data_IF_363772002361
#
_entry.id   IF_363772002361
#
_cell.length_a   1.000
_cell.length_b   1.000
_cell.length_c   1.000
_cell.angle_alpha   90.00
_cell.angle_beta   90.00
_cell.angle_gamma   90.00
#
_symmetry.space_group_name_H-M   'P 1'
#
loop_
_entity.id
_entity.type
_entity.pdbx_description
1 polymer ?
#
# COMPACT_ATOMS: atom_id res chain seq x y z
N UNK A 1 -41.23 15.12 -8.11
CA UNK A 1 -40.56 13.68 -8.18
C UNK A 1 -39.29 13.54 -8.31
N UNK A 2 -38.78 13.58 -6.78
CA UNK A 2 -37.04 13.45 -6.92
C UNK A 2 -36.81 12.10 -6.54
N UNK A 3 -36.26 12.14 -7.72
CA UNK A 3 -35.03 10.72 -7.67
C UNK A 3 -34.11 10.85 -6.76
N UNK A 4 -33.93 10.17 -5.96
CA UNK A 4 -33.17 9.38 -4.62
C UNK A 4 -32.51 8.75 -5.65
N UNK A 5 -31.53 8.79 -6.55
CA UNK A 5 -30.17 7.84 -6.59
C UNK A 5 -29.65 7.20 -5.53
N UNK A 6 -30.42 6.64 -5.03
CA UNK A 6 -29.08 5.66 -3.69
C UNK A 6 -28.16 5.32 -4.51
N UNK A 7 -26.94 6.14 -4.71
CA UNK A 7 -25.68 5.33 -5.04
C UNK A 7 -25.13 4.50 -4.39
N UNK A 8 -25.46 2.62 -4.71
CA UNK A 8 -24.93 1.70 -4.56
C UNK A 8 -23.20 1.96 -4.03
N UNK A 9 -23.20 2.19 -2.95
CA UNK A 9 -21.76 2.54 -2.35
C UNK A 9 -21.32 1.38 -2.73
N UNK A 10 -20.43 0.80 -3.28
CA UNK A 10 -19.54 -0.84 -3.05
C UNK A 10 -18.76 -0.71 -2.23
N UNK A 11 -19.43 -1.43 -1.20
CA UNK A 11 -18.92 -1.47 0.12
C UNK A 11 -18.10 -3.10 0.38
N UNK A 12 -16.86 -3.62 0.44
CA UNK A 12 -16.09 -4.76 0.63
C UNK A 12 -15.44 -5.13 1.78
N UNK A 13 -14.35 -5.67 1.52
CA UNK A 13 -13.72 -6.22 2.10
C UNK A 13 -12.08 -5.75 1.54
N UNK A 14 -11.29 -5.04 1.85
CA UNK A 14 -9.66 -5.00 1.06
C UNK A 14 -8.22 -5.29 2.35
N UNK A 15 -7.87 -5.40 1.49
CA UNK A 15 -6.36 -5.17 2.40
C UNK A 15 -5.78 -3.88 1.80
N UNK A 16 -5.21 -2.91 3.11
CA UNK A 16 -4.83 -1.57 2.62
C UNK A 16 -3.17 -2.07 2.92
N UNK A 17 -2.79 -1.73 2.11
CA UNK A 17 -1.52 -1.19 2.13
C UNK A 17 -0.81 0.15 2.63
N UNK A 18 -0.10 0.25 3.19
CA UNK A 18 -0.23 0.97 3.95
C UNK A 18 1.20 1.65 4.41
N UNK A 19 1.75 2.43 4.83
CA UNK A 19 3.30 3.27 4.47
C UNK A 19 3.08 4.22 5.58
N UNK A 20 3.98 4.95 6.43
CA UNK A 20 4.40 6.27 6.91
C UNK A 20 4.17 7.41 6.66
N UNK A 21 3.60 7.14 5.14
CA UNK A 21 3.86 8.71 4.33
C UNK A 21 2.25 9.26 4.54
N UNK A 22 2.44 10.20 3.31
CA UNK A 22 1.38 11.06 3.11
C UNK A 22 0.02 10.66 2.47
N UNK A 23 0.14 9.59 1.53
CA UNK A 23 -1.23 9.57 0.64
C UNK A 23 -1.51 7.88 1.39
N UNK A 24 -1.31 6.84 2.07
CA UNK A 24 -1.53 5.93 2.49
C UNK A 24 -2.69 6.17 3.16
N UNK A 25 -2.97 6.98 4.37
CA UNK A 25 -3.79 7.31 5.71
C UNK A 25 -4.84 7.94 5.10
N UNK A 26 -4.40 8.99 3.54
CA UNK A 26 -5.32 9.67 3.00
C UNK A 26 -6.72 8.49 2.48
N UNK A 27 -5.75 7.90 2.01
CA UNK A 27 -6.51 6.82 0.81
C UNK A 27 -7.71 5.88 1.61
N UNK A 28 -6.71 5.68 2.92
CA UNK A 28 -7.32 4.52 3.76
C UNK A 28 -8.65 5.44 4.34
N UNK A 29 -8.77 6.91 4.97
CA UNK A 29 -9.62 7.37 5.53
C UNK A 29 -11.12 7.74 4.48
N UNK A 30 -10.33 8.04 2.90
CA UNK A 30 -11.50 7.91 1.85
C UNK A 30 -12.52 6.65 1.87
N UNK A 31 -11.63 5.63 2.05
CA UNK A 31 -11.93 4.19 1.91
C UNK A 31 -13.57 3.53 2.77
N UNK A 32 -12.66 4.10 4.43
CA UNK A 32 -13.85 3.96 5.41
C UNK A 32 -14.80 4.95 5.15
N UNK A 33 -14.68 6.08 4.61
CA UNK A 33 -15.97 6.96 4.44
C UNK A 33 -17.16 6.81 3.39
N UNK A 34 -15.99 5.55 2.74
CA UNK A 34 -17.08 4.88 1.71
C UNK A 34 -17.88 3.61 1.91
N UNK A 35 -17.68 3.04 3.36
CA UNK A 35 -18.17 1.98 3.52
C UNK A 35 -16.83 0.65 3.55
N UNK A 36 -15.84 0.61 2.99
CA UNK A 36 -14.89 -0.43 2.91
C UNK A 36 -14.45 -0.71 4.46
N UNK A 37 -14.54 -2.16 4.20
CA UNK A 37 -13.67 -2.80 5.81
C UNK A 37 -12.31 -2.96 5.12
N UNK A 38 -11.24 -2.16 5.64
CA UNK A 38 -10.18 -2.52 5.67
C UNK A 38 -9.41 -3.16 7.02
N UNK A 39 -8.59 -3.82 6.12
CA UNK A 39 -7.58 -4.57 6.87
C UNK A 39 -5.96 -4.20 6.36
N UNK A 40 -5.61 -3.49 7.37
CA UNK A 40 -4.24 -2.74 7.19
C UNK A 40 -2.65 -3.55 7.07
N UNK A 41 -2.31 -3.39 6.25
CA UNK A 41 -1.14 -4.53 5.95
C UNK A 41 0.14 -3.62 5.99
N UNK A 42 1.77 -3.45 6.71
CA UNK A 42 2.12 -2.70 6.53
C UNK A 42 3.60 -3.70 5.94
N UNK A 43 4.38 -3.06 4.56
CA UNK A 43 5.51 -4.11 4.32
C UNK A 43 6.60 -2.97 5.15
N UNK A 44 7.26 -4.32 5.95
CA UNK A 44 8.31 -3.83 6.98
C UNK A 44 9.53 -3.66 6.24
N UNK A 45 10.57 -2.79 5.70
CA UNK A 45 11.64 -2.90 5.27
C UNK A 45 13.46 -2.92 6.34
N UNK A 46 12.83 -3.19 7.23
CA UNK A 46 13.94 -3.27 8.40
C UNK A 46 14.39 -4.58 8.10
N UNK A 47 15.66 -4.33 8.98
CA UNK A 47 16.64 -3.67 9.16
C UNK A 47 17.50 -2.25 8.00
N UNK A 48 16.97 -2.64 6.61
CA UNK A 48 17.58 -2.09 5.73
C UNK A 48 17.05 -0.44 5.91
N UNK A 49 16.05 0.01 6.46
CA UNK A 49 15.56 1.36 7.02
C UNK A 49 15.41 1.57 8.66
N UNK A 50 15.19 2.26 9.01
CA UNK A 50 15.34 2.31 10.50
C UNK A 50 13.37 1.77 10.73
N UNK A 51 13.01 1.77 12.16
CA UNK A 51 11.98 1.59 12.60
C UNK A 51 10.29 2.70 11.95
N UNK A 52 11.09 3.85 11.60
CA UNK A 52 10.61 5.09 12.03
C UNK A 52 9.02 5.37 11.10
N UNK A 53 9.12 4.40 9.65
CA UNK A 53 8.27 4.27 8.67
C UNK A 53 6.96 3.52 9.58
N UNK A 54 7.19 2.07 10.32
CA UNK A 54 6.18 1.58 10.87
C UNK A 54 5.78 2.12 11.78
N UNK A 55 6.02 3.02 12.83
CA UNK A 55 6.16 3.37 14.30
C UNK A 55 5.16 4.75 13.42
N UNK A 56 5.14 5.70 12.41
CA UNK A 56 4.19 6.14 11.84
C UNK A 56 2.98 5.50 11.42
N UNK A 57 2.99 4.33 10.67
CA UNK A 57 2.34 3.62 10.28
C UNK A 57 1.15 3.27 11.07
N UNK A 58 1.53 3.64 12.54
CA UNK A 58 0.75 2.76 13.93
C UNK A 58 0.52 3.81 14.27
N UNK A 59 0.75 5.33 14.25
CA UNK A 59 0.49 6.40 14.92
C UNK A 59 -0.62 7.17 14.07
N UNK A 60 -0.36 6.85 12.51
CA UNK A 60 -1.25 7.13 11.59
C UNK A 60 -2.91 6.12 11.99
N UNK A 61 -2.87 5.08 12.12
CA UNK A 61 -3.84 4.10 11.83
C UNK A 61 -4.44 4.58 13.63
N UNK A 62 -3.79 4.59 14.77
CA UNK A 62 -4.62 5.46 15.99
C UNK A 62 -4.98 6.21 15.69
N UNK A 63 -4.55 7.30 15.03
CA UNK A 63 -4.70 8.53 14.96
C UNK A 63 -6.39 8.43 14.42
N UNK A 64 -6.35 7.70 13.26
CA UNK A 64 -7.62 7.26 12.75
C UNK A 64 -8.83 7.09 13.23
N UNK A 65 -8.61 6.28 14.25
CA UNK A 65 -9.23 5.14 15.13
C UNK A 65 -9.86 6.19 16.10
N UNK A 66 -8.85 7.27 16.49
CA UNK A 66 -8.86 8.01 17.79
C UNK A 66 -9.65 9.28 17.54
N UNK A 67 -9.71 9.44 16.21
CA UNK A 67 -10.48 11.20 15.87
C UNK A 67 -11.73 11.29 16.05
N UNK A 68 -12.44 11.85 16.35
CA UNK A 68 -13.93 12.67 16.55
C UNK A 68 -14.30 12.65 14.91
N UNK A 69 -15.64 12.75 15.17
CA UNK A 69 -16.69 13.11 13.50
C UNK A 69 -16.72 11.63 12.76
N UNK A 70 -16.77 11.79 11.84
CA UNK A 70 -17.41 10.96 10.61
C UNK A 70 -16.96 9.49 10.40
N UNK A 71 -15.15 10.00 10.37
CA UNK A 71 -13.97 9.92 9.68
C UNK A 71 -13.67 8.93 11.13
N UNK A 72 -13.46 9.15 12.25
CA UNK A 72 -13.42 8.04 13.24
C UNK A 72 -14.62 7.40 13.37
N UNK A 73 -15.90 7.43 13.62
CA UNK A 73 -16.93 6.89 13.31
C UNK A 73 -16.63 5.40 12.23
N UNK A 74 -16.65 6.20 11.13
CA UNK A 74 -16.32 4.95 10.17
C UNK A 74 -14.98 3.96 10.31
N UNK A 75 -13.71 4.78 10.98
CA UNK A 75 -12.21 4.13 11.48
C UNK A 75 -13.18 2.82 12.71
N UNK A 76 -13.50 3.53 13.35
CA UNK A 76 -14.12 2.35 14.62
C UNK A 76 -14.92 1.19 14.12
N UNK A 77 -15.79 1.63 12.69
CA UNK A 77 -16.83 0.34 12.52
C UNK A 77 -15.65 -0.35 11.92
N UNK A 78 -14.88 -0.06 10.63
CA UNK A 78 -14.38 -0.74 9.29
C UNK A 78 -13.58 -0.32 9.05
N UNK A 79 -12.47 -0.30 10.11
CA UNK A 79 -11.02 -0.22 10.26
C UNK A 79 -10.63 -1.87 11.21
N UNK A 80 -10.02 -2.88 10.69
CA UNK A 80 -9.75 -3.65 11.80
C UNK A 80 -8.23 -2.59 12.92
N UNK A 81 -8.45 -3.80 13.68
CA UNK A 81 -7.61 -3.26 15.26
C UNK A 81 -6.03 -3.71 15.24
N UNK A 82 -6.05 -5.02 14.17
CA UNK A 82 -4.66 -5.72 13.86
C UNK A 82 -4.32 -4.69 12.54
N UNK A 83 -3.18 -4.29 12.85
CA UNK A 83 -2.10 -4.35 11.62
C UNK A 83 -1.17 -5.67 11.82
N UNK A 84 -1.14 -6.06 9.96
CA UNK A 84 -0.09 -6.63 9.50
C UNK A 84 0.93 -6.41 9.59
N UNK A 85 2.39 -6.78 9.97
CA UNK A 85 3.49 -6.39 9.74
C UNK A 85 4.43 -7.50 8.91
N UNK A 86 4.62 -7.13 7.96
CA UNK A 86 5.82 -8.63 7.20
C UNK A 86 6.97 -7.59 6.47
N UNK A 87 8.22 -8.59 7.32
CA UNK A 87 9.24 -8.39 6.91
C UNK A 87 9.58 -8.46 5.14
N UNK A 88 10.27 -7.67 4.60
CA UNK A 88 10.01 -8.02 3.31
C UNK A 88 11.89 -7.51 2.80
N UNK A 89 13.00 -7.10 3.55
CA UNK A 89 14.11 -6.46 3.43
C UNK A 89 14.94 -7.17 2.65
N UNK A 90 15.09 -8.35 3.20
CA UNK A 90 16.00 -9.48 2.52
C UNK A 90 15.11 -10.22 0.75
N UNK A 91 13.72 -9.99 1.00
CA UNK A 91 13.50 -10.38 -0.61
C UNK A 91 13.34 -9.01 -1.40
N UNK A 92 13.42 -7.93 -1.39
CA UNK A 92 13.86 -6.89 -1.82
C UNK A 92 15.13 -6.64 -2.32
N UNK A 93 16.07 -6.80 -1.37
CA UNK A 93 17.65 -7.08 -1.95
C UNK A 93 17.56 -7.85 -3.03
N UNK A 94 16.87 -9.13 -3.28
CA UNK A 94 17.34 -9.68 -4.49
C UNK A 94 17.00 -8.78 -6.08
N UNK A 95 16.37 -7.82 -5.83
CA UNK A 95 15.85 -7.08 -6.94
C UNK A 95 16.89 -5.78 -6.98
N UNK A 96 18.15 -5.81 -6.16
CA UNK A 96 19.27 -4.29 -5.80
C UNK A 96 20.23 -5.21 -7.07
N UNK A 97 20.50 -5.86 -8.00
CA UNK A 97 21.20 -6.90 -8.72
C UNK A 97 21.64 -5.64 -9.93
N UNK A 98 22.63 -5.55 -10.50
CA UNK A 98 22.77 -4.55 -11.79
C UNK A 98 21.72 -4.43 -12.90
N UNK A 99 21.15 -5.96 -12.94
CA UNK A 99 20.37 -6.55 -14.24
C UNK A 99 19.13 -6.39 -14.31
N UNK A 100 18.36 -6.03 -12.73
CA UNK A 100 17.33 -5.82 -12.37
C UNK A 100 16.63 -4.35 -11.54
N UNK A 101 17.96 -3.65 -11.11
CA UNK A 101 17.99 -2.39 -10.13
C UNK A 101 16.80 -1.59 -11.05
N UNK A 102 16.65 -1.45 -12.50
CA UNK A 102 15.98 -0.46 -12.69
C UNK A 102 14.38 -0.64 -12.25
N UNK A 103 14.10 -1.73 -12.14
CA UNK A 103 12.67 -2.23 -11.83
C UNK A 103 12.38 -2.32 -10.61
N UNK A 104 13.26 -2.36 -9.83
CA UNK A 104 13.22 -2.15 -8.37
C UNK A 104 12.05 -1.86 -7.72
N UNK A 105 11.52 -0.59 -8.04
CA UNK A 105 10.06 0.08 -7.67
C UNK A 105 8.98 -0.88 -7.98
N UNK A 106 9.01 -1.29 -9.07
CA UNK A 106 7.74 -2.30 -9.48
C UNK A 106 7.97 -3.70 -9.23
N UNK A 107 9.02 -4.74 -8.88
CA UNK A 107 9.26 -5.88 -8.49
C UNK A 107 8.79 -5.43 -6.68
N UNK A 108 8.81 -4.30 -5.92
CA UNK A 108 8.47 -4.02 -4.77
C UNK A 108 7.00 -4.23 -4.40
N UNK A 109 6.82 -3.27 -5.32
CA UNK A 109 5.14 -3.26 -5.25
C UNK A 109 4.18 -4.48 -6.02
N UNK A 110 4.61 -5.01 -6.41
CA UNK A 110 4.23 -6.81 -7.09
C UNK A 110 4.57 -7.56 -5.96
N UNK A 111 5.86 -7.46 -5.01
CA UNK A 111 5.98 -8.30 -3.89
C UNK A 111 4.88 -7.58 -3.11
N UNK A 112 4.68 -6.49 -2.46
CA UNK A 112 3.33 -6.18 -1.70
C UNK A 112 1.78 -6.71 -2.16
N UNK A 113 1.75 -6.66 -3.21
CA UNK A 113 0.37 -7.29 -3.91
C UNK A 113 0.20 -8.97 -3.38
N UNK A 114 1.60 -9.25 -3.73
CA UNK A 114 1.42 -11.07 -3.62
C UNK A 114 1.40 -11.21 -2.39
N UNK A 115 2.12 -10.42 -1.50
CA UNK A 115 2.01 -10.57 0.18
C UNK A 115 -0.04 -10.57 0.31
N UNK A 116 -0.03 -8.89 0.08
CA UNK A 116 -1.46 -8.62 0.16
C UNK A 116 -2.98 -9.79 -0.38
N UNK A 117 -2.49 -10.20 -1.29
CA UNK A 117 -2.62 -11.62 -1.74
C UNK A 117 -3.48 -12.75 -0.74
N UNK A 118 -2.37 -13.17 0.34
CA UNK A 118 -2.03 -14.14 0.87
C UNK A 118 -2.91 -14.07 1.94
N UNK A 119 -3.13 -12.44 2.40
CA UNK A 119 -3.91 -11.59 3.38
C UNK A 119 -5.01 -11.78 2.72
N UNK A 120 -5.37 -11.75 1.51
CA UNK A 120 -6.78 -11.52 0.68
C UNK A 120 -7.68 -12.90 1.14
N UNK A 121 -6.78 -13.75 1.15
CA UNK A 121 -7.07 -15.08 1.04
C UNK A 121 -7.92 -15.48 2.42
N UNK A 122 -6.80 -15.13 3.30
CA UNK A 122 -7.52 -15.29 4.53
C UNK A 122 -8.56 -14.85 5.21
N UNK A 123 -8.98 -13.59 4.52
CA UNK A 123 -10.37 -12.38 5.57
C UNK A 123 -11.15 -12.45 4.35
N UNK A 124 -10.95 -13.36 3.02
CA UNK A 124 -12.38 -12.89 2.13
C UNK A 124 -12.23 -11.75 1.21
N UNK A 125 -10.79 -10.95 1.39
CA UNK A 125 -10.92 -9.81 0.66
C UNK A 125 -11.03 -10.19 -0.95
N UNK A 126 -11.31 -8.79 -1.22
CA UNK A 126 -11.23 -9.02 -3.25
C UNK A 126 -10.90 -7.76 -3.54
N UNK A 127 -10.06 -6.86 -3.24
CA UNK A 127 -9.65 -5.95 -3.96
C UNK A 127 -8.46 -5.41 -2.52
N UNK A 128 -7.56 -4.74 -2.93
CA UNK A 128 -6.51 -4.07 -2.84
C UNK A 128 -6.60 -2.58 -2.86
N UNK A 129 -6.20 -1.93 -1.06
CA UNK A 129 -6.14 -0.27 -1.42
C UNK A 129 -4.66 0.05 -1.33
N UNK A 130 -4.59 0.97 -1.56
CA UNK A 130 -3.05 1.86 -2.03
C UNK A 130 -2.88 3.03 -1.85
N UNK A 131 -2.28 4.09 -1.68
CA UNK A 131 -2.36 5.57 -1.92
C UNK A 131 -1.99 5.71 -3.15
N UNK A 132 -1.70 5.07 -4.28
CA UNK A 132 -0.81 5.24 -5.46
C UNK A 132 -1.58 6.37 -6.34
N UNK A 133 -0.71 7.47 -6.90
CA UNK A 133 -1.49 8.13 -7.29
C UNK A 133 -0.31 8.70 -9.24
N UNK A 134 -1.11 8.84 -9.77
CA UNK A 134 -0.60 8.58 -11.43
C UNK A 134 0.55 9.69 -11.32
N UNK A 135 1.58 9.33 -12.25
CA UNK A 135 2.75 10.76 -12.99
C UNK A 135 3.26 10.85 -11.23
N UNK A 136 3.49 10.63 -10.01
CA UNK A 136 4.22 11.39 -9.55
C UNK A 136 5.78 11.01 -9.19
N UNK A 137 5.88 9.61 -8.93
CA UNK A 137 7.10 8.56 -9.17
C UNK A 137 6.81 7.95 -10.46
N UNK A 138 8.10 7.75 -11.05
CA UNK A 138 8.81 6.66 -11.74
C UNK A 138 7.42 5.24 -11.86
N UNK A 139 7.24 4.96 -10.71
CA UNK A 139 6.65 3.55 -10.87
C UNK A 139 5.42 3.83 -10.70
N UNK A 140 5.02 5.04 -11.09
CA UNK A 140 2.91 5.45 -10.97
C UNK A 140 3.11 5.64 -12.42
N UNK A 141 3.65 5.45 -13.14
CA UNK A 141 2.80 5.58 -14.91
C UNK A 141 1.69 4.48 -15.00
N UNK A 142 1.25 4.72 -16.27
CA UNK A 142 -0.16 3.80 -16.56
C UNK A 142 0.45 2.50 -16.83
N UNK A 143 1.93 2.23 -17.36
CA UNK A 143 2.36 1.24 -17.67
C UNK A 143 3.20 0.45 -16.70
N UNK A 144 3.69 1.78 -16.01
CA UNK A 144 4.14 0.32 -14.51
C UNK A 144 2.90 0.08 -13.29
N UNK A 145 1.67 0.49 -13.44
CA UNK A 145 0.95 0.40 -12.58
C UNK A 145 -0.33 -1.08 -13.45
N UNK A 146 -0.16 -0.65 -14.46
CA UNK A 146 -0.67 -2.69 -15.05
C UNK A 146 0.05 -3.06 -14.90
N UNK A 147 1.83 -3.53 -15.01
CA UNK A 147 2.80 -4.52 -14.61
C UNK A 147 2.40 -4.83 -13.07
N UNK A 148 2.34 -4.23 -12.03
CA UNK A 148 1.77 -3.90 -10.63
C UNK A 148 0.26 -4.57 -10.31
N UNK A 149 -0.26 -4.61 -11.16
CA UNK A 149 -2.07 -4.94 -11.15
C UNK A 149 -1.88 -6.69 -11.30
N UNK A 150 -1.18 -7.12 -12.90
CA UNK A 150 -0.75 -8.34 -12.92
C UNK A 150 -0.64 -9.47 -11.80
N UNK A 151 0.28 -8.85 -10.80
CA UNK A 151 0.68 -9.48 -9.54
C UNK A 151 -0.59 -10.40 -8.79
N UNK A 152 -1.11 -10.14 -8.92
CA UNK A 152 -2.63 -10.18 -7.49
C UNK A 152 -3.83 -10.50 -8.66
N UNK A 153 -4.33 -11.27 -8.06
CA UNK A 153 -6.02 -11.40 -8.44
C UNK A 153 -6.83 -10.72 -7.59
N UNK A 154 -6.21 -9.67 -6.45
CA UNK A 154 -6.85 -8.69 -5.94
C UNK A 154 -7.36 -7.36 -7.08
N UNK A 155 -8.97 -6.90 -6.89
CA UNK A 155 -8.78 -5.52 -7.76
C UNK A 155 -7.80 -4.52 -7.20
N UNK A 156 -7.56 -3.44 -7.88
CA UNK A 156 -6.99 -1.95 -6.80
C UNK A 156 -7.98 -1.20 -6.56
N UNK A 157 -7.72 -0.37 -5.63
CA UNK A 157 -8.67 0.62 -5.09
C UNK A 157 -7.49 1.39 -4.63
N UNK A 158 -7.78 3.04 -5.89
CA UNK A 158 -7.03 4.11 -6.05
C UNK A 158 -7.70 5.05 -5.90
N UNK A 159 -8.08 5.46 -4.81
CA UNK A 159 -8.48 6.36 -4.18
C UNK A 159 -8.53 7.58 -4.82
N UNK A 160 -6.88 8.09 -4.74
CA UNK A 160 -5.91 8.66 -5.37
C UNK A 160 -5.71 9.24 -6.48
N UNK A 161 -5.81 8.46 -7.24
CA UNK A 161 -5.32 7.86 -8.63
C UNK A 161 -5.03 9.45 -9.37
N UNK A 162 -5.69 9.86 -9.59
CA UNK A 162 -6.28 11.05 -10.47
C UNK A 162 -6.22 12.85 -9.59
N UNK A 163 -5.72 12.56 -8.38
CA UNK A 163 -5.55 13.81 -7.29
C UNK A 163 -3.92 14.53 -7.54
N UNK A 164 -4.00 15.63 -7.36
CA UNK A 164 -2.95 16.78 -7.44
C UNK A 164 -2.40 16.32 -6.29
N UNK A 165 -1.33 16.57 -5.53
CA UNK A 165 -0.50 16.41 -4.63
C UNK A 165 -1.10 17.48 -3.61
N UNK A 166 -1.08 18.95 -4.03
CA UNK A 166 -1.99 19.55 -3.03
C UNK A 166 -3.47 19.56 -2.35
N UNK A 167 -4.03 18.70 -3.24
CA UNK A 167 -5.40 18.64 -2.85
C UNK A 167 -5.15 17.49 -1.46
N UNK A 168 -4.34 16.05 -1.77
CA UNK A 168 -3.91 15.41 -1.29
C UNK A 168 -3.51 15.73 0.18
N UNK A 169 -2.26 16.94 0.70
CA UNK A 169 -1.99 17.34 1.24
C UNK A 169 -2.96 17.90 2.12
N UNK A 170 -3.71 18.82 1.76
CA UNK A 170 -5.10 19.34 2.00
C UNK A 170 -5.59 18.76 2.83
N UNK A 171 -5.89 17.47 2.29
CA UNK A 171 -6.69 16.61 2.54
C UNK A 171 -6.47 15.87 3.87
N UNK A 172 -4.94 15.61 4.07
CA UNK A 172 -3.96 15.01 5.04
C UNK A 172 -3.88 15.88 6.46
N UNK A 173 -3.86 17.44 5.82
CA UNK A 173 -3.59 17.92 7.08
C UNK A 173 -5.11 18.47 7.67
N UNK A 174 -6.25 18.31 6.96
CA UNK A 174 -7.62 18.01 7.62
C UNK A 174 -7.91 17.08 8.25
N UNK A 175 -7.81 15.69 8.20
CA UNK A 175 -7.38 14.68 8.86
C UNK A 175 -6.39 14.79 9.95
N UNK A 176 -5.57 15.40 10.17
CA UNK A 176 -4.10 15.68 11.26
C UNK A 176 -3.45 14.23 10.77
N UNK A 177 -3.02 13.93 9.65
CA UNK A 177 -2.32 12.69 9.62
C UNK A 177 -0.72 13.63 8.93
N UNK A 178 -1.21 14.48 8.23
CA UNK A 178 0.42 15.72 7.92
C UNK A 178 1.28 15.59 8.57
N UNK A 179 1.26 15.67 9.71
CA UNK A 179 2.19 16.04 10.67
C UNK A 179 2.80 14.94 11.26
N UNK A 180 1.88 13.91 11.57
CA UNK A 180 2.63 12.46 12.02
C UNK A 180 3.38 11.47 10.24
N UNK A 181 3.02 12.30 9.83
CA UNK A 181 3.75 11.79 8.08
C UNK A 181 4.94 12.35 7.56
N UNK A 182 4.88 13.55 8.00
CA UNK A 182 6.22 14.55 8.12
C UNK A 182 7.65 13.86 9.00
N UNK A 183 8.63 13.92 8.29
CA UNK A 183 10.02 13.58 8.48
C UNK A 183 10.57 12.56 7.44
N UNK A 184 11.72 12.39 7.42
CA UNK A 184 12.54 11.98 6.90
C UNK A 184 11.72 9.95 6.71
N UNK A 185 11.91 10.19 4.58
CA UNK A 185 10.74 8.81 4.34
C UNK A 185 12.34 7.97 3.51
N UNK A 186 12.35 6.75 4.19
CA UNK A 186 13.81 5.88 4.11
C UNK A 186 12.96 4.68 3.08
N UNK A 187 11.77 4.73 2.28
CA UNK A 187 11.27 4.10 1.77
C UNK A 187 12.18 3.65 0.21
N UNK A 188 13.13 4.81 -0.19
CA UNK A 188 13.90 4.66 -1.69
C UNK A 188 15.44 4.25 -1.01
N UNK A 189 15.94 3.77 0.16
CA UNK A 189 16.89 3.06 0.40
C UNK A 189 17.80 2.14 -0.36
N UNK A 190 17.18 1.33 -1.38
CA UNK A 190 17.47 0.38 -1.80
C UNK A 190 17.14 0.61 -3.42
N UNK A 191 16.68 2.03 -3.55
CA UNK A 191 16.18 2.16 -4.90
C UNK A 191 16.92 2.54 -5.52
N UNK A 192 16.83 2.80 -7.15
CA UNK A 192 17.61 2.91 -8.15
C UNK A 192 18.09 4.17 -8.46
N UNK A 193 18.99 4.84 -9.21
CA UNK A 193 19.02 6.30 -10.10
C UNK A 193 18.25 6.78 -10.75
N UNK A 194 18.09 5.47 -11.80
CA UNK A 194 17.63 5.38 -12.67
C UNK A 194 16.22 4.41 -12.75
N UNK A 195 14.82 4.63 -12.16
CA UNK A 195 14.42 3.78 -12.35
C UNK A 195 13.30 3.55 -13.54
N UNK A 196 13.09 2.56 -14.17
CA UNK A 196 12.14 2.55 -15.59
C UNK A 196 10.90 2.95 -15.25
N UNK A 197 10.41 3.71 -16.26
CA UNK A 197 8.90 4.51 -16.26
C UNK A 197 8.12 3.47 -17.63
N UNK A 198 8.36 2.48 -17.66
CA UNK A 198 8.01 1.71 -18.51
C UNK A 198 8.27 0.22 -18.16
N UNK A 199 8.06 -1.07 -17.27
CA UNK A 199 8.14 -2.34 -17.18
C UNK A 199 7.68 -3.02 -18.54
N UNK A 200 8.20 -3.82 -18.75
CA UNK A 200 8.40 -5.05 -19.48
C UNK A 200 7.43 -6.47 -18.96
N UNK A 201 6.29 -6.83 -19.19
CA UNK A 201 5.58 -7.78 -18.04
C UNK A 201 6.77 -8.77 -18.29
N UNK A 202 7.22 -9.54 -19.65
CA UNK A 202 7.58 -10.47 -19.60
C UNK A 202 9.45 -10.61 -18.62
N UNK A 203 9.78 -9.41 -18.87
CA UNK A 203 10.70 -8.87 -18.37
C UNK A 203 10.95 -8.86 -16.85
N UNK A 204 9.67 -8.52 -16.05
CA UNK A 204 9.58 -8.83 -14.79
C UNK A 204 9.13 -10.00 -13.94
N UNK A 205 8.43 -10.95 -14.83
CA UNK A 205 8.50 -12.28 -14.57
C UNK A 205 9.44 -13.31 -14.82
N UNK A 206 10.37 -13.14 -15.98
CA UNK A 206 11.34 -13.71 -16.07
C UNK A 206 12.79 -13.16 -14.71
N UNK A 207 12.54 -11.86 -14.06
CA UNK A 207 12.85 -11.73 -13.41
C UNK A 207 12.76 -11.93 -11.82
N UNK A 208 11.63 -12.11 -11.70
CA UNK A 208 11.22 -13.08 -10.73
C UNK A 208 11.24 -14.18 -10.42
N UNK A 209 11.23 -14.86 -11.42
CA UNK A 209 11.84 -16.46 -11.38
C UNK A 209 13.21 -16.46 -10.96
N UNK A 210 13.93 -15.46 -11.64
CA UNK A 210 15.35 -15.91 -11.48
C UNK A 210 15.93 -15.39 -10.05
N UNK A 211 15.43 -14.98 -9.03
CA UNK A 211 15.72 -15.02 -7.39
C UNK A 211 14.58 -15.55 -7.16
N UNK A 212 13.81 -17.01 -7.67
CA UNK A 212 13.16 -17.98 -6.38
C UNK A 212 11.55 -17.80 -6.69
N UNK A 213 10.68 -16.65 -7.91
CA UNK A 213 9.85 -16.69 -7.72
C UNK A 213 8.67 -16.10 -7.31
N UNK A 214 7.67 -15.03 -7.89
CA UNK A 214 7.45 -13.79 -6.38
C UNK A 214 6.50 -14.71 -5.34
N UNK A 215 5.74 -15.59 -5.75
CA UNK A 215 4.56 -16.19 -5.03
C UNK A 215 5.39 -16.70 -3.89
N UNK A 216 6.69 -17.74 -4.01
CA UNK A 216 7.56 -18.27 -3.19
C UNK A 216 8.19 -16.96 -1.87
N UNK A 217 8.94 -15.83 -2.66
CA UNK A 217 9.25 -14.72 -2.01
C UNK A 217 7.96 -14.08 -1.24
N UNK A 218 6.62 -14.07 -1.52
CA UNK A 218 5.68 -13.55 -1.13
C UNK A 218 5.48 -14.48 0.03
N UNK A 219 5.33 -16.13 0.37
CA UNK A 219 5.05 -17.13 1.09
C UNK A 219 6.07 -16.94 2.19
N UNK A 220 7.43 -17.27 1.95
CA UNK A 220 8.09 -16.61 2.94
C UNK A 220 7.89 -15.33 3.95
N UNK A 221 8.03 -14.34 3.40
CA UNK A 221 8.13 -12.93 3.78
C UNK A 221 6.89 -13.14 4.86
N UNK A 222 5.92 -13.55 4.29
CA UNK A 222 4.36 -13.53 5.26
C UNK A 222 4.37 -14.69 6.23
N UNK A 223 5.29 -15.71 6.11
CA UNK A 223 5.20 -17.18 7.25
C UNK A 223 5.63 -15.81 8.43
N UNK A 224 6.62 -15.04 8.16
CA UNK A 224 7.57 -13.92 9.59
C UNK A 224 6.63 -13.06 9.28
N UNK A 225 4.93 -12.70 9.42
CA UNK A 225 4.33 -12.05 9.89
C UNK A 225 4.25 -11.57 11.44
N UNK A 226 4.21 -10.50 11.75
CA UNK A 226 3.77 -10.15 13.11
C UNK A 226 2.56 -9.35 13.30
N UNK A 227 1.94 -9.14 14.19
CA UNK A 227 0.32 -8.85 14.76
C UNK A 227 0.62 -7.31 15.59
N UNK A 228 0.21 -6.01 14.90
CA UNK A 228 0.24 -4.94 16.14
C UNK A 228 -0.87 -4.28 16.31
N UNK A 229 -1.38 -4.32 17.20
CA UNK A 229 -3.01 -3.92 18.34
C UNK A 229 -2.57 -2.80 18.05
N UNK A 230 -3.43 -1.70 17.34
CA UNK A 230 -4.17 -0.63 17.12
C UNK A 230 -5.00 0.48 18.13
#
# INVERSE_FOLDING_TARGET
>A
MRYRLRQRIMSGICVGLVSGGIDSPVAVARMLMAGWKIYPLHASQEPVTGPAAEEKTVALLRHLLNMEGPVGDAARENLSRELIVVPVAESLALFTEKWNHSEYFIHMKRLFNAIATLRGEQIGATHVLTGENLGQVSSQTLGNLGGVEIATPLLPLRPLLAMDKVTIMTMARKLGTLEISEGPEVCDALGPSKPTTVANKEWLESSEERVGGLQHLASSNFSQLRIVNL
#
